data_IF_911181605853
#
_entry.id   IF_911181605853
#
_cell.length_a   1.000
_cell.length_b   1.000
_cell.length_c   1.000
_cell.angle_alpha   90.00
_cell.angle_beta   90.00
_cell.angle_gamma   90.00
#
_symmetry.space_group_name_H-M   'P 1'
#
loop_
_entity.id
_entity.type
_entity.pdbx_description
1 polymer ?
#
# COMPACT_ATOMS: atom_id res chain seq x y z
N UNK A 1 -28.13 -18.10 -23.21
CA UNK A 1 -28.11 -16.64 -22.81
C UNK A 1 -27.26 -15.95 -24.04
N UNK A 2 -27.26 -14.30 -24.52
CA UNK A 2 -26.31 -13.48 -25.04
C UNK A 2 -25.89 -12.54 -23.75
N UNK A 3 -24.71 -12.11 -23.46
CA UNK A 3 -23.89 -11.68 -22.78
C UNK A 3 -23.94 -10.18 -23.28
N UNK A 4 -24.49 -9.08 -23.61
CA UNK A 4 -24.04 -7.95 -23.98
C UNK A 4 -22.59 -7.65 -23.02
N UNK A 5 -21.54 -6.79 -23.70
CA UNK A 5 -20.77 -5.93 -23.13
C UNK A 5 -20.12 -4.71 -23.60
N UNK A 6 -19.96 -3.85 -22.34
CA UNK A 6 -19.43 -2.52 -23.06
C UNK A 6 -18.63 -2.15 -24.16
N UNK A 7 -19.13 -1.29 -24.77
CA UNK A 7 -17.87 -1.04 -25.94
C UNK A 7 -16.87 0.01 -25.82
N UNK A 8 -15.85 0.49 -25.47
CA UNK A 8 -14.63 1.01 -25.22
C UNK A 8 -15.11 1.89 -26.95
N UNK A 9 -15.43 3.14 -26.51
CA UNK A 9 -15.37 4.29 -27.54
C UNK A 9 -13.65 4.36 -27.68
N UNK A 10 -13.29 5.90 -27.13
CA UNK A 10 -12.34 6.69 -26.82
C UNK A 10 -11.80 7.39 -25.46
N UNK A 11 -11.04 7.52 -25.30
CA UNK A 11 -10.55 8.55 -24.05
C UNK A 11 -11.01 8.01 -22.88
N UNK A 12 -11.04 6.52 -22.35
CA UNK A 12 -12.00 6.44 -20.97
C UNK A 12 -13.43 6.40 -21.27
N UNK A 13 -13.91 6.20 -22.83
CA UNK A 13 -15.32 6.68 -23.03
C UNK A 13 -15.60 5.34 -23.31
N UNK A 14 -17.24 4.87 -22.37
CA UNK A 14 -17.41 3.52 -22.77
C UNK A 14 -19.10 4.08 -22.94
N UNK A 15 -19.60 3.20 -23.95
CA UNK A 15 -21.26 2.57 -24.35
C UNK A 15 -21.96 1.38 -23.57
N UNK A 16 -22.62 2.11 -22.27
CA UNK A 16 -23.03 0.94 -21.50
C UNK A 16 -24.44 0.29 -22.45
N UNK A 17 -24.72 -1.05 -22.35
CA UNK A 17 -26.05 -1.29 -22.73
C UNK A 17 -27.39 -0.94 -22.09
N UNK A 18 -28.36 -0.70 -22.88
CA UNK A 18 -29.06 0.16 -21.96
C UNK A 18 -30.33 -0.39 -21.30
N UNK A 19 -29.72 -1.97 -21.39
CA UNK A 19 -30.48 -3.10 -20.53
C UNK A 19 -29.64 -3.55 -19.14
N UNK A 20 -28.76 -2.81 -18.70
CA UNK A 20 -28.25 -2.75 -17.92
C UNK A 20 -28.61 -2.20 -16.51
N UNK A 21 -27.87 -1.64 -15.24
CA UNK A 21 -28.23 -1.31 -14.26
C UNK A 21 -28.06 0.28 -14.54
N UNK A 22 -29.03 0.99 -13.79
CA UNK A 22 -29.02 2.37 -13.66
C UNK A 22 -27.57 2.77 -13.46
N UNK A 23 -27.10 3.89 -13.70
CA UNK A 23 -25.70 4.32 -13.46
C UNK A 23 -25.71 4.61 -11.76
N UNK A 24 -26.59 5.17 -11.16
CA UNK A 24 -27.30 4.78 -9.51
C UNK A 24 -26.26 3.50 -8.95
N UNK A 25 -26.09 2.47 -9.49
CA UNK A 25 -25.38 1.33 -9.15
C UNK A 25 -24.12 1.32 -9.09
N UNK A 26 -23.47 2.07 -10.23
CA UNK A 26 -22.20 1.40 -10.52
C UNK A 26 -21.80 3.29 -9.47
N UNK A 27 -22.63 4.16 -9.43
CA UNK A 27 -21.93 5.36 -8.86
C UNK A 27 -21.61 4.85 -6.99
N UNK A 28 -22.46 4.26 -6.68
CA UNK A 28 -22.40 3.47 -4.86
C UNK A 28 -21.73 2.56 -5.18
N UNK A 29 -21.55 1.38 -5.98
CA UNK A 29 -20.71 0.86 -5.88
C UNK A 29 -19.25 1.78 -5.92
N UNK A 30 -18.90 2.57 -6.76
CA UNK A 30 -17.66 3.15 -6.72
C UNK A 30 -17.64 3.74 -5.42
N UNK A 31 -18.48 4.56 -4.97
CA UNK A 31 -17.89 5.13 -3.26
C UNK A 31 -17.93 4.28 -2.79
N UNK A 32 -18.80 3.43 -2.35
CA UNK A 32 -18.49 2.60 -0.93
C UNK A 32 -17.17 1.74 -0.87
N UNK A 33 -16.74 1.22 -2.55
CA UNK A 33 -15.82 0.34 -2.45
C UNK A 33 -14.44 1.18 -1.95
N UNK A 34 -14.37 2.81 -2.27
CA UNK A 34 -13.42 3.90 -2.19
C UNK A 34 -13.38 4.03 -0.04
N UNK A 35 -14.38 4.35 -0.11
CA UNK A 35 -14.41 4.72 1.23
C UNK A 35 -14.52 3.33 2.02
N UNK A 36 -14.86 2.25 1.78
CA UNK A 36 -14.49 1.34 2.84
C UNK A 36 -12.98 0.71 2.46
N UNK A 37 -12.43 0.58 1.45
CA UNK A 37 -10.95 0.59 1.81
C UNK A 37 -10.53 1.71 1.93
N UNK A 38 -9.89 2.84 2.01
CA UNK A 38 -9.74 3.75 2.91
C UNK A 38 -10.08 4.43 4.24
N UNK A 39 -11.01 3.68 5.29
CA UNK A 39 -11.54 2.97 6.20
C UNK A 39 -10.53 1.85 6.42
N UNK A 40 -10.12 1.02 5.75
CA UNK A 40 -9.62 -0.49 6.72
C UNK A 40 -8.45 0.19 6.74
N UNK A 41 -7.62 1.09 5.20
CA UNK A 41 -5.87 1.57 5.69
C UNK A 41 -5.96 2.77 6.50
N UNK A 42 -7.11 3.20 7.16
CA UNK A 42 -7.17 4.05 8.12
C UNK A 42 -6.98 3.82 9.42
N UNK A 43 -8.05 2.43 9.74
CA UNK A 43 -8.06 1.65 11.12
C UNK A 43 -6.68 0.72 11.24
N UNK A 44 -6.08 0.39 9.98
CA UNK A 44 -4.99 -0.36 10.18
C UNK A 44 -3.70 0.54 10.40
N UNK A 45 -3.74 2.07 10.13
CA UNK A 45 -2.42 2.90 10.65
C UNK A 45 -2.56 2.99 11.98
N UNK A 46 -4.05 3.16 12.29
CA UNK A 46 -4.39 3.60 13.75
C UNK A 46 -4.42 2.39 14.89
N UNK A 47 -4.65 1.20 14.44
CA UNK A 47 -4.21 0.48 15.43
C UNK A 47 -3.07 -0.49 15.28
N UNK A 48 -2.04 -0.57 14.49
CA UNK A 48 -1.10 -0.90 14.37
C UNK A 48 -0.08 -0.02 14.91
N UNK A 49 0.07 1.37 14.68
CA UNK A 49 0.65 2.62 15.94
C UNK A 49 0.63 2.48 17.45
N UNK A 50 -1.02 2.40 17.45
CA UNK A 50 -1.09 1.98 19.02
C UNK A 50 -0.98 0.56 19.56
N UNK A 51 -0.76 -0.53 18.93
CA UNK A 51 -0.88 -1.90 19.45
C UNK A 51 -0.11 -2.88 18.98
N UNK A 52 0.98 -2.27 17.83
CA UNK A 52 1.72 -2.56 16.91
C UNK A 52 1.74 -4.73 16.75
N UNK A 53 2.34 -5.03 17.09
CA UNK A 53 2.22 -6.42 16.74
C UNK A 53 0.81 -7.14 17.33
N UNK A 54 0.24 -6.62 18.44
CA UNK A 54 -1.14 -7.01 19.19
C UNK A 54 -2.19 -6.52 18.53
N UNK A 55 -2.45 -5.85 17.53
CA UNK A 55 -3.13 -5.15 16.32
C UNK A 55 -4.60 -5.96 16.26
N UNK A 56 -3.96 -7.38 15.71
CA UNK A 56 -5.00 -8.89 15.74
C UNK A 56 -5.54 -9.34 16.24
N UNK A 57 -4.65 -9.25 17.87
CA UNK A 57 -5.51 -9.66 19.05
C UNK A 57 -6.63 -8.73 19.73
N UNK A 58 -6.47 -7.38 18.96
CA UNK A 58 -8.16 -7.23 19.84
C UNK A 58 -9.33 -7.14 19.24
N UNK A 59 -10.21 -7.04 20.15
CA UNK A 59 -11.42 -7.45 20.87
C UNK A 59 -12.28 -7.07 19.64
N UNK A 60 -13.36 -7.46 19.03
CA UNK A 60 -14.25 -7.34 18.32
C UNK A 60 -15.58 -8.20 18.35
N UNK A 61 -16.84 -7.64 18.17
CA UNK A 61 -18.00 -8.17 18.11
C UNK A 61 -18.30 -8.22 16.37
N UNK A 62 -18.32 -9.55 16.10
CA UNK A 62 -18.85 -9.53 14.37
C UNK A 62 -20.33 -9.56 14.16
N UNK A 63 -20.76 -9.92 12.97
CA UNK A 63 -21.89 -9.76 12.65
C UNK A 63 -22.94 -10.65 13.14
N UNK A 64 -22.41 -11.81 13.61
CA UNK A 64 -23.08 -12.74 14.68
C UNK A 64 -23.31 -12.83 16.27
N UNK A 65 -23.06 -11.63 16.39
CA UNK A 65 -22.79 -10.70 18.11
C UNK A 65 -22.09 -11.60 18.57
N UNK A 66 -21.21 -12.69 18.11
CA UNK A 66 -19.97 -13.42 18.88
C UNK A 66 -18.77 -12.41 18.80
N UNK A 67 -18.16 -12.36 20.31
CA UNK A 67 -16.96 -11.65 20.83
C UNK A 67 -16.05 -12.67 20.52
N UNK A 68 -14.92 -12.30 19.26
CA UNK A 68 -14.37 -12.83 18.64
C UNK A 68 -12.33 -11.94 18.97
N UNK A 69 -11.41 -12.08 18.03
CA UNK A 69 -10.12 -11.12 17.48
C UNK A 69 -10.17 -11.02 16.26
N UNK A 70 -9.87 -9.17 15.37
CA UNK A 70 -9.68 -9.18 14.54
C UNK A 70 -8.81 -10.42 13.86
N UNK A 71 -7.95 -10.88 13.89
CA UNK A 71 -6.94 -12.09 13.87
C UNK A 71 -7.98 -13.12 13.42
N UNK A 72 -8.37 -13.51 14.68
CA UNK A 72 -9.50 -15.26 14.45
C UNK A 72 -10.90 -15.01 13.65
N UNK A 73 -11.15 -13.62 13.29
CA UNK A 73 -12.59 -13.55 12.32
C UNK A 73 -11.86 -13.67 10.87
N UNK A 74 -10.67 -13.22 10.93
CA UNK A 74 -9.76 -13.00 9.46
C UNK A 74 -9.49 -14.61 8.96
N UNK A 75 -8.83 -15.37 10.13
CA UNK A 75 -8.30 -16.46 10.01
C UNK A 75 -9.57 -17.51 9.46
N UNK A 76 -10.49 -17.27 10.21
CA UNK A 76 -12.19 -17.70 10.17
C UNK A 76 -12.38 -17.95 8.17
N UNK A 77 -12.58 -16.64 8.02
CA UNK A 77 -12.97 -16.31 6.72
C UNK A 77 -11.47 -16.88 5.68
N UNK A 78 -10.71 -16.36 6.10
CA UNK A 78 -8.74 -16.65 4.90
C UNK A 78 -9.29 -18.89 4.58
N UNK A 79 -9.88 -19.54 6.03
CA UNK A 79 -9.87 -20.61 5.60
C UNK A 79 -11.22 -21.32 4.45
N UNK A 80 -12.25 -20.69 4.86
CA UNK A 80 -13.33 -20.33 4.03
C UNK A 80 -12.64 -20.18 2.71
N UNK A 81 -12.63 -19.27 2.39
CA UNK A 81 -11.92 -18.79 1.14
C UNK A 81 -10.92 -19.82 0.78
N UNK A 82 -10.07 -20.77 1.36
CA UNK A 82 -9.37 -21.54 0.45
C UNK A 82 -9.88 -23.13 -0.09
N UNK A 83 -11.02 -22.89 0.66
CA UNK A 83 -12.10 -24.02 -0.18
C UNK A 83 -12.47 -23.69 -1.46
N UNK A 84 -12.30 -22.60 -1.95
CA UNK A 84 -12.62 -21.76 -3.28
C UNK A 84 -11.43 -21.32 -3.97
N UNK A 85 -10.05 -21.64 -3.40
CA UNK A 85 -8.72 -20.76 -3.96
C UNK A 85 -8.53 -20.70 -5.63
N UNK A 86 -9.53 -21.26 -6.37
CA UNK A 86 -9.16 -20.62 -7.70
C UNK A 86 -10.15 -19.39 -8.15
N UNK A 87 -10.97 -18.57 -7.26
CA UNK A 87 -12.14 -17.73 -7.29
C UNK A 87 -11.20 -16.37 -6.94
N UNK A 88 -9.99 -16.15 -6.33
CA UNK A 88 -9.51 -14.65 -6.53
C UNK A 88 -8.11 -14.35 -6.25
N UNK A 89 -7.39 -13.57 -5.55
CA UNK A 89 -6.07 -13.27 -4.65
C UNK A 89 -5.98 -13.71 -3.75
N UNK A 90 -4.88 -14.27 -3.14
CA UNK A 90 -4.20 -14.32 -1.76
C UNK A 90 -3.97 -13.88 -1.15
N UNK A 91 -4.54 -12.85 -0.03
CA UNK A 91 -4.49 -11.93 0.12
C UNK A 91 -4.67 -12.14 1.52
N UNK A 92 -3.63 -11.74 2.68
CA UNK A 92 -3.37 -12.22 4.10
C UNK A 92 -3.22 -11.03 4.76
N UNK A 93 -3.72 -9.96 4.95
CA UNK A 93 -4.40 -8.82 5.58
C UNK A 93 -5.28 -8.98 6.34
N UNK A 94 -5.31 -8.83 7.63
CA UNK A 94 -7.20 -9.20 8.42
C UNK A 94 -8.05 -8.08 8.11
N UNK A 95 -7.18 -6.75 7.80
CA UNK A 95 -8.78 -6.14 7.92
C UNK A 95 -9.48 -6.22 6.57
N UNK A 96 -8.86 -6.61 5.64
CA UNK A 96 -9.57 -6.84 4.51
C UNK A 96 -10.83 -8.41 4.54
N UNK A 97 -10.49 -8.93 5.24
CA UNK A 97 -11.84 -9.67 5.83
C UNK A 97 -12.71 -9.44 6.51
N UNK A 98 -12.56 -8.26 6.72
CA UNK A 98 -13.50 -7.66 7.92
C UNK A 98 -14.61 -6.93 7.07
N UNK A 99 -15.82 -7.05 7.67
CA UNK A 99 -17.13 -6.31 6.85
C UNK A 99 -17.43 -4.88 6.98
N UNK A 100 -17.62 -3.90 6.14
CA UNK A 100 -17.72 -2.40 7.00
C UNK A 100 -18.72 -2.24 8.43
N UNK A 101 -19.56 -2.93 8.50
CA UNK A 101 -19.89 -2.67 10.14
C UNK A 101 -18.63 -3.44 11.09
N UNK A 102 -18.09 -4.52 11.09
CA UNK A 102 -17.34 -5.16 11.43
C UNK A 102 -15.92 -3.32 11.83
N UNK A 103 -15.17 -2.52 10.72
CA UNK A 103 -14.56 -1.91 10.74
C UNK A 103 -15.62 -0.47 11.36
N UNK A 104 -17.03 -0.45 11.36
CA UNK A 104 -17.51 0.59 12.08
C UNK A 104 -17.72 0.45 13.74
N UNK A 105 -18.19 -0.84 13.84
CA UNK A 105 -17.66 -1.24 15.11
C UNK A 105 -16.47 -0.75 16.15
N UNK A 106 -15.10 -1.35 15.57
CA UNK A 106 -13.86 -1.18 15.80
C UNK A 106 -13.70 0.48 16.26
N UNK A 107 -14.36 1.20 14.99
CA UNK A 107 -13.77 2.81 15.26
C UNK A 107 -14.89 3.17 16.72
N UNK A 108 -16.11 2.58 16.39
CA UNK A 108 -16.86 3.47 17.72
C UNK A 108 -16.93 2.82 18.87
N UNK A 109 -16.37 1.75 18.92
CA UNK A 109 -16.33 1.19 20.29
C UNK A 109 -15.64 1.74 21.39
N UNK A 110 -16.20 1.78 22.85
CA UNK A 110 -15.72 2.49 23.99
C UNK A 110 -14.34 2.47 24.17
N UNK A 111 -13.99 0.90 24.05
CA UNK A 111 -12.53 0.71 23.96
C UNK A 111 -11.28 1.46 23.86
N UNK A 112 -12.08 1.63 21.51
CA UNK A 112 -10.60 2.30 20.75
C UNK A 112 -11.01 3.66 20.49
N UNK A 113 -12.45 4.13 20.87
CA UNK A 113 -12.76 5.65 20.35
C UNK A 113 -11.82 6.40 20.19
N UNK A 114 -11.40 6.50 21.80
CA UNK A 114 -9.97 7.47 22.13
C UNK A 114 -8.85 7.52 21.48
N UNK A 115 -8.67 6.81 20.29
CA UNK A 115 -7.73 6.37 19.59
C UNK A 115 -8.06 6.86 18.20
N UNK A 116 -9.78 6.98 18.07
CA UNK A 116 -9.63 7.38 16.84
C UNK A 116 -10.87 9.18 16.90
N UNK A 117 -11.18 9.22 17.96
CA UNK A 117 -11.68 10.56 18.52
C UNK A 117 -10.74 11.97 17.98
N UNK A 118 -9.92 11.97 17.58
CA UNK A 118 -9.39 13.47 17.22
C UNK A 118 -9.22 13.43 15.56
N UNK A 119 -9.64 12.43 14.84
CA UNK A 119 -9.10 12.26 13.18
C UNK A 119 -10.98 12.40 12.97
N UNK A 120 -12.08 12.61 14.04
CA UNK A 120 -13.71 12.77 13.24
C UNK A 120 -14.01 14.28 13.84
N UNK A 121 -14.65 14.65 12.92
CA UNK A 121 -15.67 16.12 13.93
C UNK A 121 -16.62 15.66 14.28
N UNK A 122 -17.57 14.96 15.05
CA UNK A 122 -18.51 14.66 15.93
C UNK A 122 -18.15 14.14 17.04
N UNK A 123 -19.32 13.68 17.88
CA UNK A 123 -19.10 12.92 19.08
C UNK A 123 -19.65 11.41 18.40
N UNK A 124 -18.94 10.41 18.76
CA UNK A 124 -18.79 8.99 18.61
C UNK A 124 -20.39 8.33 18.03
N UNK A 125 -21.25 8.89 18.81
CA UNK A 125 -22.73 8.80 18.08
C UNK A 125 -23.28 9.17 16.62
N UNK A 126 -22.46 10.41 16.77
CA UNK A 126 -22.86 11.00 15.20
C UNK A 126 -22.15 10.51 14.37
N UNK A 127 -20.69 10.51 14.81
CA UNK A 127 -19.88 9.57 14.06
C UNK A 127 -20.39 7.73 13.20
N UNK A 128 -20.82 7.18 14.23
CA UNK A 128 -21.60 5.84 13.99
C UNK A 128 -22.94 5.92 13.47
N UNK A 129 -23.62 6.58 13.62
CA UNK A 129 -25.15 7.08 13.47
C UNK A 129 -24.90 7.03 11.43
N UNK A 130 -23.76 8.50 11.19
CA UNK A 130 -23.66 8.10 9.39
C UNK A 130 -22.46 7.15 8.78
N UNK A 131 -21.90 6.85 9.76
CA UNK A 131 -21.41 5.56 9.12
C UNK A 131 -22.23 3.88 8.80
N UNK A 132 -23.07 4.15 9.50
CA UNK A 132 -24.27 3.02 9.76
C UNK A 132 -25.70 3.79 8.76
N UNK A 133 -25.43 4.83 8.24
CA UNK A 133 -26.50 5.32 7.47
C UNK A 133 -25.60 4.86 5.76
N UNK A 134 -24.20 4.88 5.51
CA UNK A 134 -23.46 4.22 4.81
C UNK A 134 -23.44 2.57 4.34
N UNK A 135 -23.53 2.06 5.64
CA UNK A 135 -23.44 0.84 5.73
C UNK A 135 -24.78 0.41 5.56
N UNK A 136 -26.04 0.98 5.52
CA UNK A 136 -27.29 0.46 5.41
C UNK A 136 -27.78 0.35 3.81
N UNK A 137 -26.87 1.77 2.73
CA UNK A 137 -26.76 1.26 1.68
C UNK A 137 -25.84 0.09 0.80
N UNK A 138 -24.55 -0.14 1.59
CA UNK A 138 -23.67 -0.97 1.34
C UNK A 138 -24.91 -2.31 1.34
N UNK A 139 -25.59 -2.66 2.30
CA UNK A 139 -26.32 -4.05 2.41
C UNK A 139 -27.50 -3.79 1.79
N UNK A 140 -28.36 -2.93 1.14
CA UNK A 140 -28.70 -2.78 -0.10
C UNK A 140 -28.50 -3.16 -1.37
N UNK A 141 -27.12 -3.10 -1.74
CA UNK A 141 -26.56 -3.21 -2.53
C UNK A 141 -26.07 -4.68 -2.39
N UNK A 142 -26.04 -5.22 -1.49
CA UNK A 142 -25.16 -6.47 -1.30
C UNK A 142 -26.25 -7.68 -1.51
N UNK A 143 -27.80 -7.16 -0.85
CA UNK A 143 -28.94 -7.93 -1.17
C UNK A 143 -29.68 -7.45 -2.62
N UNK A 144 -28.89 -6.89 -3.38
CA UNK A 144 -29.53 -6.68 -4.86
C UNK A 144 -31.09 -6.29 -4.55
N UNK A 145 -30.83 -5.01 -3.30
CA UNK A 145 -32.34 -4.29 -2.77
C UNK A 145 -32.34 -3.35 -4.04
N UNK A 146 -33.32 -2.25 -4.53
CA UNK A 146 -32.96 -0.94 -5.38
C UNK A 146 -32.73 0.27 -4.89
N UNK A 147 -31.87 0.79 -6.00
CA UNK A 147 -30.53 2.08 -5.16
C UNK A 147 -31.48 2.94 -5.78
N UNK A 148 -31.44 4.02 -5.57
CA UNK A 148 -31.95 5.43 -6.35
C UNK A 148 -30.91 6.69 -5.71
N UNK A 149 -31.29 7.73 -6.48
CA UNK A 149 -30.30 8.94 -6.58
C UNK A 149 -29.93 9.65 -5.31
N UNK A 150 -30.92 9.59 -4.49
CA UNK A 150 -30.79 10.00 -2.89
C UNK A 150 -29.86 9.25 -1.99
N UNK A 151 -29.69 8.15 -2.58
CA UNK A 151 -28.87 7.27 -1.72
C UNK A 151 -27.55 7.29 -1.86
N UNK A 152 -27.32 7.71 -3.27
CA UNK A 152 -26.20 8.06 -4.13
C UNK A 152 -25.67 9.63 -3.49
N UNK A 153 -26.60 10.35 -3.25
CA UNK A 153 -26.34 11.50 -2.82
C UNK A 153 -26.19 11.40 -0.82
N UNK A 154 -27.07 10.68 -0.25
CA UNK A 154 -26.51 10.42 1.46
C UNK A 154 -25.28 9.38 1.63
N UNK A 155 -24.82 8.67 0.58
CA UNK A 155 -23.28 8.30 0.86
C UNK A 155 -22.16 9.76 0.52
N UNK A 156 -22.41 10.49 -0.71
CA UNK A 156 -21.61 11.71 -0.54
C UNK A 156 -21.37 12.73 0.73
N UNK A 157 -22.83 12.98 0.74
CA UNK A 157 -22.82 13.77 2.10
C UNK A 157 -22.23 13.05 3.61
N UNK A 158 -22.48 12.17 3.65
CA UNK A 158 -21.83 11.11 5.07
C UNK A 158 -20.62 10.80 4.86
N UNK A 159 -20.11 10.79 3.92
CA UNK A 159 -18.85 10.37 3.70
C UNK A 159 -18.09 11.80 3.90
N UNK A 160 -18.20 12.49 3.32
CA UNK A 160 -17.55 14.15 3.66
C UNK A 160 -17.62 14.71 4.60
N UNK A 161 -18.82 14.73 5.73
CA UNK A 161 -18.85 14.50 6.81
C UNK A 161 -18.13 14.24 7.80
N UNK A 162 -17.75 12.47 7.37
CA UNK A 162 -17.20 11.75 8.45
C UNK A 162 -15.72 11.67 7.91
N UNK A 163 -15.31 11.64 6.19
CA UNK A 163 -13.69 11.61 6.16
C UNK A 163 -13.23 12.88 6.04
N UNK A 164 -13.59 13.81 6.00
CA UNK A 164 -12.31 14.83 5.93
C UNK A 164 -11.43 15.24 6.36
N UNK A 165 -11.44 14.78 7.42
CA UNK A 165 -9.98 14.80 8.53
C UNK A 165 -9.37 13.66 8.26
N UNK A 166 -9.98 12.54 8.37
CA UNK A 166 -9.52 10.83 7.84
C UNK A 166 -8.75 11.08 6.82
N UNK A 167 -9.07 12.09 5.72
CA UNK A 167 -8.70 12.23 3.92
C UNK A 167 -7.31 13.18 4.25
N UNK A 168 -7.38 14.09 5.05
CA UNK A 168 -6.46 14.91 5.42
C UNK A 168 -4.99 14.01 6.14
N UNK A 169 -5.46 12.86 6.64
CA UNK A 169 -4.55 11.90 7.35
C UNK A 169 -3.89 11.14 6.81
N UNK A 170 -4.60 10.53 6.29
CA UNK A 170 -4.12 9.77 4.81
C UNK A 170 -3.28 10.05 4.57
N UNK A 171 -3.54 11.14 3.52
CA UNK A 171 -2.85 12.07 2.12
C UNK A 171 -1.30 12.38 3.21
N UNK A 172 -1.52 12.79 4.40
CA UNK A 172 -0.30 13.44 4.77
C UNK A 172 0.71 12.18 5.28
N UNK A 173 -0.01 10.91 5.77
CA UNK A 173 0.78 9.63 5.99
C UNK A 173 1.33 9.61 4.97
N UNK A 174 0.50 9.56 3.79
CA UNK A 174 1.17 8.25 2.66
C UNK A 174 2.23 9.70 1.73
N UNK A 175 2.19 10.81 1.80
CA UNK A 175 2.64 12.12 1.10
C UNK A 175 4.07 11.67 1.94
N UNK A 176 3.99 11.97 3.35
CA UNK A 176 5.19 12.68 4.05
C UNK A 176 5.83 14.58 3.47
N UNK A 177 5.21 14.99 3.39
CA UNK A 177 5.95 15.74 1.97
C UNK A 177 7.10 16.92 2.94
N UNK A 178 7.30 16.94 3.88
CA UNK A 178 8.15 17.76 4.50
C UNK A 178 9.93 16.79 4.40
N UNK A 179 10.69 17.61 3.97
CA UNK A 179 12.15 16.65 4.46
C UNK A 179 12.34 17.30 6.03
N UNK A 180 12.91 16.08 6.58
CA UNK A 180 13.58 16.60 8.18
C UNK A 180 14.73 16.92 7.96
N UNK A 181 14.67 18.34 8.91
CA UNK A 181 15.90 19.21 8.47
C UNK A 181 17.21 18.63 9.19
N UNK A 182 18.07 18.84 8.18
CA UNK A 182 19.47 18.27 8.53
C UNK A 182 20.62 19.04 9.91
N UNK A 183 19.64 20.08 10.55
CA UNK A 183 20.26 20.51 11.97
C UNK A 183 19.24 19.73 12.79
N UNK A 184 18.43 18.92 12.71
CA UNK A 184 17.62 18.41 13.63
C UNK A 184 18.70 17.49 14.66
N UNK A 185 18.60 17.54 15.98
CA UNK A 185 19.02 17.13 16.84
C UNK A 185 18.63 16.11 17.84
N UNK A 186 17.19 15.51 17.49
CA UNK A 186 17.04 14.31 17.65
C UNK A 186 18.18 12.85 17.34
N UNK A 187 17.95 12.02 18.68
CA UNK A 187 19.16 11.23 18.73
C UNK A 187 18.68 10.15 17.57
N UNK A 188 17.54 9.83 17.57
CA UNK A 188 17.13 8.88 16.43
C UNK A 188 17.40 9.08 14.64
N UNK A 189 17.57 10.65 14.36
CA UNK A 189 18.05 10.92 13.03
C UNK A 189 19.52 10.96 13.09
N UNK A 190 19.96 11.65 14.17
CA UNK A 190 21.78 11.25 14.22
C UNK A 190 22.28 9.90 14.08
N UNK A 191 21.46 9.19 14.94
CA UNK A 191 21.68 7.69 14.77
C UNK A 191 21.62 6.88 13.42
N UNK A 192 20.42 7.13 12.98
CA UNK A 192 19.73 6.62 11.35
C UNK A 192 20.20 6.99 10.62
N UNK A 193 20.39 7.99 10.59
CA UNK A 193 20.77 9.01 9.25
C UNK A 193 22.11 8.84 8.30
N UNK A 194 23.38 8.70 9.41
CA UNK A 194 24.91 8.20 9.20
C UNK A 194 24.95 6.66 8.44
N UNK A 195 23.77 6.02 8.77
CA UNK A 195 23.72 4.49 7.75
C UNK A 195 23.81 4.37 6.28
N UNK A 196 25.08 4.14 5.94
CA UNK A 196 25.36 3.26 4.68
C UNK A 196 25.95 2.82 4.11
N UNK A 197 26.32 2.16 2.93
CA UNK A 197 27.36 1.44 2.55
C UNK A 197 26.72 1.73 0.91
N UNK A 198 28.04 0.87 0.23
CA UNK A 198 28.26 1.14 -1.16
C UNK A 198 27.18 1.41 -2.04
N UNK A 199 26.10 0.47 -1.59
CA UNK A 199 24.90 -0.09 -2.45
C UNK A 199 23.69 0.94 -1.90
N UNK A 200 23.52 1.04 -0.54
CA UNK A 200 22.39 1.29 0.29
C UNK A 200 22.57 2.73 0.37
N UNK A 201 21.87 3.70 0.70
CA UNK A 201 21.83 4.83 1.01
C UNK A 201 20.38 5.50 2.25
N UNK A 202 20.12 6.44 3.44
CA UNK A 202 19.27 6.19 3.88
C UNK A 202 19.10 7.86 3.54
N UNK A 203 17.57 8.16 4.11
CA UNK A 203 16.58 9.38 3.41
C UNK A 203 15.59 9.40 4.72
N UNK A 204 15.35 10.76 4.87
CA UNK A 204 14.19 10.88 5.71
C UNK A 204 13.19 11.72 5.09
N UNK A 205 11.66 11.51 4.93
CA UNK A 205 10.44 12.71 5.29
C UNK A 205 9.84 12.70 6.45
N UNK A 206 8.79 13.93 6.32
CA UNK A 206 7.73 13.70 7.64
C UNK A 206 6.58 13.92 7.56
N UNK A 207 5.75 13.90 7.88
CA UNK A 207 4.77 14.93 7.69
C UNK A 207 4.33 16.02 8.12
N UNK A 208 3.31 16.37 7.65
CA UNK A 208 3.46 18.09 8.16
C UNK A 208 3.07 18.29 9.64
N UNK A 209 2.49 18.07 10.45
CA UNK A 209 1.89 17.64 12.05
C UNK A 209 3.22 16.77 12.50
N UNK A 210 4.87 16.37 11.76
CA UNK A 210 5.06 15.57 12.02
C UNK A 210 5.17 14.21 13.20
N UNK A 211 4.28 13.80 13.16
CA UNK A 211 3.43 12.46 13.69
C UNK A 211 4.01 10.99 12.86
N UNK A 212 4.54 11.36 11.56
CA UNK A 212 4.78 10.15 11.11
C UNK A 212 6.21 10.81 10.58
N UNK A 213 7.05 9.68 10.28
CA UNK A 213 8.27 10.11 9.71
C UNK A 213 8.24 8.61 8.87
N UNK A 214 9.16 9.08 7.84
CA UNK A 214 9.31 8.10 6.70
C UNK A 214 10.38 7.85 5.72
N UNK A 215 11.31 6.69 6.14
CA UNK A 215 12.63 6.57 6.18
C UNK A 215 12.88 5.91 4.56
N UNK A 216 13.64 6.53 3.69
CA UNK A 216 13.69 6.06 2.39
C UNK A 216 15.06 5.35 2.19
N UNK A 217 14.36 3.76 2.13
CA UNK A 217 16.04 3.46 1.89
C UNK A 217 16.58 3.27 0.48
N UNK A 218 17.63 3.81 -0.15
CA UNK A 218 17.91 4.07 -1.33
C UNK A 218 19.13 2.69 -1.85
N UNK A 219 18.70 1.30 -2.70
CA UNK A 219 19.28 0.56 -3.11
C UNK A 219 19.81 0.83 -4.67
N UNK A 220 20.78 1.12 -4.73
CA UNK A 220 21.76 1.17 -6.36
C UNK A 220 22.08 -0.33 -6.78
N UNK A 221 20.96 -0.67 -7.48
CA UNK A 221 21.11 -2.10 -7.82
C UNK A 221 22.41 -2.14 -9.04
N UNK A 222 23.29 -3.46 -8.77
CA UNK A 222 24.54 -3.48 -9.40
C UNK A 222 24.01 -4.29 -10.38
N UNK A 223 24.75 -3.88 -11.69
CA UNK A 223 24.43 -4.51 -12.84
C UNK A 223 25.45 -6.09 -12.59
N UNK A 224 25.03 -6.88 -13.37
CA UNK A 224 25.76 -8.08 -13.36
C UNK A 224 26.27 -8.16 -14.63
N UNK A 225 25.42 -8.12 -15.74
CA UNK A 225 25.27 -8.85 -17.09
C UNK A 225 24.37 -7.43 -17.92
N UNK A 226 25.26 -7.02 -18.66
CA UNK A 226 24.54 -6.15 -19.99
C UNK A 226 25.35 -6.94 -21.60
N UNK A 227 24.10 -7.42 -22.20
CA UNK A 227 23.98 -8.10 -23.78
C UNK A 227 22.84 -7.04 -24.81
N UNK A 228 23.73 -6.42 -25.13
CA UNK A 228 23.27 -5.58 -26.88
C UNK A 228 22.85 -6.46 -27.45
N UNK A 229 21.50 -7.05 -27.82
CA UNK A 229 21.07 -8.16 -28.67
C UNK A 229 20.76 -7.43 -30.30
N UNK A 230 20.26 -6.42 -30.29
CA UNK A 230 19.93 -5.17 -31.27
C UNK A 230 19.65 -3.97 -30.93
N UNK A 231 20.12 -2.66 -31.85
CA UNK A 231 20.40 -1.62 -31.72
C UNK A 231 18.93 -1.30 -31.00
N UNK A 232 17.83 -1.86 -31.20
CA UNK A 232 16.56 -1.31 -30.25
C UNK A 232 16.09 -2.37 -29.29
N UNK A 233 17.00 -3.25 -29.08
CA UNK A 233 16.82 -4.50 -27.61
C UNK A 233 18.11 -4.55 -26.87
N UNK A 234 17.92 -3.99 -25.55
CA UNK A 234 19.44 -3.91 -24.60
C UNK A 234 18.68 -4.75 -23.46
N UNK A 235 19.42 -6.32 -22.97
CA UNK A 235 19.30 -7.32 -21.94
C UNK A 235 20.43 -6.63 -20.83
N UNK A 236 19.41 -6.46 -19.65
CA UNK A 236 20.26 -6.28 -18.32
C UNK A 236 20.17 -7.35 -17.44
N UNK A 237 20.93 -7.59 -17.05
CA UNK A 237 21.11 -8.62 -15.33
C UNK A 237 21.51 -7.64 -14.32
N UNK A 238 20.42 -7.38 -13.38
CA UNK A 238 20.70 -6.80 -12.27
C UNK A 238 20.27 -7.69 -10.53
N UNK A 239 20.60 -7.24 -9.75
CA UNK A 239 19.79 -7.05 -8.18
C UNK A 239 18.76 -6.46 -8.17
N UNK A 240 17.86 -6.94 -6.89
CA UNK A 240 16.36 -6.74 -6.78
C UNK A 240 16.46 -7.06 -5.31
N UNK A 241 15.58 -6.33 -4.12
CA UNK A 241 15.67 -6.64 -2.90
C UNK A 241 14.27 -7.08 -2.75
N UNK A 242 13.85 -8.41 -2.35
CA UNK A 242 12.88 -9.21 -2.08
C UNK A 242 12.52 -8.43 -0.89
N UNK A 243 11.64 -7.89 -1.05
CA UNK A 243 10.91 -6.73 0.37
C UNK A 243 10.38 -7.38 1.09
N UNK A 244 9.09 -8.30 0.61
CA UNK A 244 8.50 -8.95 1.57
C UNK A 244 9.72 -9.80 2.34
N UNK A 245 10.46 -10.49 2.34
CA UNK A 245 11.61 -11.20 3.07
C UNK A 245 11.92 -10.21 3.93
N UNK A 246 12.59 -8.87 3.93
CA UNK A 246 12.97 -8.25 5.09
C UNK A 246 11.95 -8.29 5.71
N UNK A 247 10.36 -8.24 5.78
CA UNK A 247 9.48 -8.14 6.37
C UNK A 247 9.78 -9.80 7.82
N UNK A 248 9.79 -10.77 7.13
CA UNK A 248 9.91 -12.06 7.31
C UNK A 248 10.93 -12.38 8.38
N UNK A 249 12.40 -11.21 8.34
CA UNK A 249 14.06 -11.71 8.25
C UNK A 249 14.36 -10.37 9.76
N UNK A 250 13.51 -9.51 9.79
CA UNK A 250 13.99 -8.40 10.61
C UNK A 250 12.89 -7.96 11.53
N UNK A 251 12.70 -8.79 12.78
CA UNK A 251 11.32 -8.40 13.35
C UNK A 251 11.04 -7.11 14.18
N UNK A 252 12.07 -6.28 14.63
CA UNK A 252 12.50 -5.59 15.21
C UNK A 252 11.91 -4.14 13.99
N UNK A 253 12.16 -4.16 13.08
CA UNK A 253 11.89 -2.96 12.05
C UNK A 253 10.43 -3.66 11.79
N UNK A 254 9.82 -4.70 11.67
CA UNK A 254 8.75 -5.24 11.12
C UNK A 254 7.74 -5.18 12.04
N UNK A 255 7.71 -5.03 13.50
CA UNK A 255 7.36 -4.88 14.76
C UNK A 255 6.40 -3.08 14.77
N UNK A 256 8.03 -2.05 14.85
CA UNK A 256 7.58 -1.20 14.67
C UNK A 256 7.19 -0.41 13.04
N UNK A 257 7.68 -0.71 12.22
CA UNK A 257 7.18 -0.25 11.27
C UNK A 257 5.40 -0.05 10.99
N UNK A 258 5.19 0.78 10.00
CA UNK A 258 3.23 0.69 10.20
C UNK A 258 3.36 0.30 8.80
N UNK A 259 3.95 0.63 7.94
CA UNK A 259 3.78 0.36 6.19
C UNK A 259 5.23 0.33 5.59
N UNK A 260 5.32 -0.70 4.73
CA UNK A 260 6.53 -0.78 3.78
C UNK A 260 5.93 -0.73 2.22
N UNK A 261 6.23 0.36 1.41
CA UNK A 261 5.83 0.87 0.35
C UNK A 261 7.77 0.44 -0.74
N UNK A 262 7.55 0.24 -1.55
CA UNK A 262 8.51 -0.41 -2.71
C UNK A 262 8.50 1.18 -4.28
N UNK A 263 9.27 1.33 -4.77
CA UNK A 263 9.32 2.14 -5.99
C UNK A 263 10.78 1.71 -6.67
N UNK A 264 10.52 1.07 -7.75
CA UNK A 264 11.75 0.87 -9.16
C UNK A 264 11.84 2.28 -9.44
N UNK A 265 12.97 2.98 -10.12
CA UNK A 265 13.13 4.13 -10.62
C UNK A 265 12.72 4.28 -12.10
N UNK A 266 11.89 5.16 -12.01
CA UNK A 266 11.71 4.87 -13.73
C UNK A 266 12.85 4.81 -14.43
N UNK A 267 12.33 3.18 -15.54
CA UNK A 267 13.60 2.86 -15.75
C UNK A 267 13.24 3.09 -17.74
N UNK A 268 13.22 5.01 -17.64
CA UNK A 268 13.05 5.08 -19.38
C UNK A 268 14.47 5.95 -19.44
N UNK A 269 15.64 5.86 -20.61
CA UNK A 269 16.68 6.16 -20.46
C UNK A 269 16.78 6.61 -21.83
N UNK A 270 17.65 7.53 -22.55
CA UNK A 270 18.30 7.82 -23.86
C UNK A 270 19.33 6.91 -23.80
N UNK A 271 20.10 6.74 -22.49
CA UNK A 271 21.19 6.31 -22.99
C UNK A 271 21.15 4.81 -21.80
N UNK A 272 21.03 3.82 -22.39
CA UNK A 272 21.19 2.23 -21.69
C UNK A 272 22.24 1.84 -20.86
N UNK A 273 23.62 2.56 -21.81
CA UNK A 273 25.03 2.12 -21.20
C UNK A 273 25.37 2.74 -19.99
N UNK A 274 24.61 3.81 -19.40
CA UNK A 274 25.01 4.21 -18.53
C UNK A 274 24.18 4.48 -17.34
N UNK A 275 23.16 3.21 -17.89
CA UNK A 275 21.73 3.11 -16.81
C UNK A 275 22.28 3.23 -15.33
N UNK A 276 21.59 3.86 -14.34
CA UNK A 276 21.98 3.61 -12.87
C UNK A 276 20.58 3.44 -12.58
N UNK A 277 20.10 2.21 -11.80
CA UNK A 277 19.33 1.20 -12.16
C UNK A 277 19.05 1.16 -10.74
N UNK A 278 17.95 1.70 -9.56
CA UNK A 278 17.46 2.10 -8.39
C UNK A 278 16.21 1.40 -7.80
N UNK A 279 16.41 0.83 -6.40
CA UNK A 279 15.22 0.63 -5.67
C UNK A 279 14.94 1.37 -4.77
N UNK A 280 13.93 2.05 -4.23
CA UNK A 280 13.95 2.54 -3.02
C UNK A 280 12.78 2.18 -2.42
N UNK A 281 13.29 1.48 -0.79
CA UNK A 281 11.89 1.19 0.13
C UNK A 281 12.04 2.17 1.28
N UNK A 282 10.37 2.65 1.29
CA UNK A 282 9.88 3.54 2.27
C UNK A 282 9.08 2.75 2.94
N UNK A 283 9.67 2.83 4.26
CA UNK A 283 9.28 2.38 5.83
C UNK A 283 8.70 3.50 6.70
N UNK A 284 7.27 3.37 6.77
CA UNK A 284 6.62 4.39 7.63
C UNK A 284 6.75 4.57 9.21
N UNK A 285 6.69 5.28 10.33
CA UNK A 285 6.88 4.90 11.32
C UNK A 285 6.34 6.01 12.24
N UNK A 286 5.57 5.86 13.20
CA UNK A 286 4.99 7.00 13.97
C UNK A 286 6.42 7.75 14.31
N UNK A 287 6.22 9.15 14.96
CA UNK A 287 7.69 9.75 14.84
C UNK A 287 7.89 9.35 17.01
N UNK A 288 6.98 9.19 17.76
CA UNK A 288 6.97 8.12 18.80
C UNK A 288 7.22 7.24 18.42
N UNK A 289 7.33 6.16 17.88
CA UNK A 289 7.80 4.70 18.18
C UNK A 289 9.26 4.89 17.79
N UNK A 290 9.64 5.42 16.22
CA UNK A 290 10.98 5.73 16.16
C UNK A 290 12.01 6.37 17.06
N UNK A 291 11.67 7.37 17.78
CA UNK A 291 12.17 8.32 18.79
C UNK A 291 12.44 6.95 20.17
N UNK A 292 11.79 6.46 20.33
CA UNK A 292 11.74 5.02 21.04
C UNK A 292 12.23 4.12 21.25
N UNK A 293 12.11 3.63 19.51
CA UNK A 293 12.79 2.15 19.47
C UNK A 293 13.75 2.05 18.39
N UNK A 294 14.64 3.45 18.23
CA UNK A 294 15.48 3.61 17.18
C UNK A 294 16.76 2.74 17.07
N UNK A 295 17.30 2.25 18.60
CA UNK A 295 18.41 1.26 18.43
C UNK A 295 18.22 0.07 18.24
N UNK A 296 16.58 -0.74 18.09
CA UNK A 296 16.76 -1.76 17.69
C UNK A 296 16.18 -1.55 16.13
N UNK A 297 15.88 -0.69 15.14
CA UNK A 297 15.83 -0.61 14.54
C UNK A 297 17.14 -0.48 13.67
N UNK A 298 17.65 0.71 13.99
CA UNK A 298 19.02 0.76 13.50
C UNK A 298 19.46 -0.59 13.78
N UNK A 299 19.81 -1.43 14.41
CA UNK A 299 20.50 -3.09 14.92
C UNK A 299 19.94 -4.02 13.81
N UNK A 300 18.66 -3.73 13.24
CA UNK A 300 18.22 -4.44 12.02
C UNK A 300 18.64 -3.50 10.56
N UNK A 301 18.27 -2.52 10.67
CA UNK A 301 18.92 -2.12 9.51
C UNK A 301 20.45 -2.23 8.66
N UNK A 302 21.77 -2.03 10.22
CA UNK A 302 22.71 -2.29 10.19
C UNK A 302 23.15 -4.14 9.89
N UNK A 303 22.08 -4.99 10.17
CA UNK A 303 22.18 -6.25 9.98
C UNK A 303 21.62 -6.35 8.16
N UNK A 304 20.79 -5.88 7.91
CA UNK A 304 19.90 -5.59 6.27
C UNK A 304 21.31 -5.21 5.40
N UNK A 305 21.83 -4.11 5.64
CA UNK A 305 23.23 -3.45 5.02
C UNK A 305 24.30 -4.58 4.69
N UNK A 306 24.55 -5.64 5.82
CA UNK A 306 25.28 -6.05 5.56
C UNK A 306 25.30 -7.41 4.79
N UNK A 307 24.07 -7.74 5.28
CA UNK A 307 23.55 -9.16 4.36
C UNK A 307 23.60 -8.95 2.99
N UNK A 308 23.43 -7.62 2.81
CA UNK A 308 22.65 -6.93 1.41
C UNK A 308 24.60 -7.17 0.98
N UNK A 309 25.52 -6.80 1.23
CA UNK A 309 26.86 -6.40 0.56
C UNK A 309 26.95 -8.48 0.86
N UNK A 310 27.09 -9.16 2.04
CA UNK A 310 27.11 -10.73 1.72
C UNK A 310 26.76 -11.02 0.55
N UNK A 311 25.28 -11.18 0.31
CA UNK A 311 24.53 -11.72 -0.65
C UNK A 311 25.16 -11.24 -2.13
N UNK A 312 25.56 -9.87 -2.45
CA UNK A 312 26.04 -9.32 -3.40
C UNK A 312 27.47 -10.62 -4.29
N UNK A 313 28.13 -10.25 -2.74
CA UNK A 313 29.81 -10.98 -2.82
C UNK A 313 28.99 -12.53 -2.92
N UNK A 314 28.70 -13.06 -2.35
CA UNK A 314 28.12 -14.65 -3.16
C UNK A 314 27.61 -14.74 -4.24
N UNK A 315 26.82 -14.09 -4.80
CA UNK A 315 25.88 -14.08 -6.12
C UNK A 315 26.89 -13.56 -7.09
N UNK A 316 27.78 -12.78 -7.05
CA UNK A 316 28.69 -12.42 -7.80
C UNK A 316 30.01 -13.60 -8.07
N UNK A 317 29.94 -14.39 -7.08
CA UNK A 317 31.05 -15.24 -7.36
C UNK A 317 30.70 -16.42 -8.01
N UNK A 318 29.16 -17.01 -7.59
CA UNK A 318 28.25 -18.23 -8.02
C UNK A 318 26.97 -17.37 -8.60
N UNK A 319 26.56 -18.32 -9.39
CA UNK A 319 25.72 -17.89 -10.27
C UNK A 319 24.89 -18.49 -9.76
N UNK A 320 25.12 -19.62 -9.13
CA UNK A 320 23.60 -20.74 -8.79
C UNK A 320 23.34 -20.26 -7.41
N UNK A 321 24.24 -19.47 -7.11
CA UNK A 321 23.73 -18.88 -5.13
C UNK A 321 22.67 -18.20 -5.39
N UNK A 322 21.52 -18.33 -4.31
CA UNK A 322 20.46 -17.46 -4.41
C UNK A 322 20.47 -16.53 -2.84
N UNK A 323 19.93 -15.59 -2.92
CA UNK A 323 20.08 -14.64 -2.04
C UNK A 323 18.80 -14.79 -1.11
N UNK A 324 18.92 -14.46 0.08
CA UNK A 324 17.73 -14.49 1.05
C UNK A 324 16.55 -13.34 0.77
N UNK A 325 17.51 -12.30 0.82
CA UNK A 325 16.65 -10.80 0.65
C UNK A 325 17.09 -10.63 -0.89
N UNK A 326 18.03 -10.73 -1.02
CA UNK A 326 18.28 -10.77 -3.40
C UNK A 326 18.31 -11.75 -3.94
N UNK A 327 17.97 -10.90 -4.76
CA UNK A 327 17.55 -12.04 -6.44
C UNK A 327 18.05 -11.40 -7.41
N UNK A 328 18.41 -12.30 -8.74
CA UNK A 328 18.78 -11.71 -10.00
C UNK A 328 17.82 -11.85 -10.59
N UNK A 329 17.31 -10.50 -10.85
CA UNK A 329 16.50 -10.02 -11.85
C UNK A 329 16.60 -9.90 -13.55
N UNK A 330 15.64 -10.07 -14.52
CA UNK A 330 16.14 -9.78 -15.80
C UNK A 330 15.12 -8.89 -16.31
N UNK A 331 15.60 -7.47 -17.51
CA UNK A 331 15.03 -6.53 -17.68
C UNK A 331 15.55 -6.25 -19.19
N UNK A 332 14.41 -6.20 -20.02
CA UNK A 332 13.92 -6.16 -21.08
C UNK A 332 13.93 -4.70 -21.38
N UNK A 333 14.98 -4.18 -21.98
CA UNK A 333 14.77 -2.05 -22.61
C UNK A 333 14.34 -2.64 -24.21
N UNK A 334 13.46 -2.05 -24.15
CA UNK A 334 13.20 -1.76 -25.77
C UNK A 334 13.46 -0.16 -26.02
N UNK A 335 13.59 0.16 -28.06
CA UNK A 335 13.30 1.14 -27.88
C UNK A 335 12.21 1.83 -28.54
N UNK A 336 11.52 3.14 -27.77
CA UNK A 336 9.91 3.34 -28.64
C UNK A 336 9.94 3.58 -30.12
N UNK A 337 9.04 3.22 -30.41
CA UNK A 337 8.78 3.92 -31.98
C UNK A 337 9.01 5.51 -32.12
N UNK A 338 10.09 5.45 -33.03
CA UNK A 338 10.38 7.06 -33.55
C UNK A 338 10.72 7.40 -32.06
N UNK A 339 11.23 7.55 -31.19
CA UNK A 339 11.26 7.97 -30.37
C UNK A 339 13.04 7.65 -29.65
N UNK A 340 14.05 8.38 -29.13
CA UNK A 340 15.05 8.17 -28.36
C UNK A 340 15.33 7.33 -27.73
N UNK A 341 14.51 7.13 -26.37
CA UNK A 341 14.51 6.14 -25.49
C UNK A 341 14.45 4.36 -25.53
N UNK A 342 14.76 4.34 -24.43
CA UNK A 342 14.66 2.91 -24.04
C UNK A 342 13.73 2.76 -23.24
N UNK A 343 12.40 2.01 -22.81
CA UNK A 343 11.75 1.62 -21.79
C UNK A 343 11.60 0.39 -21.29
N UNK A 344 11.52 0.02 -20.23
CA UNK A 344 11.26 -1.59 -19.91
C UNK A 344 10.10 -1.45 -19.05
N UNK A 345 9.18 -2.65 -18.74
CA UNK A 345 8.09 -3.21 -18.08
C UNK A 345 8.69 -3.72 -16.66
N UNK A 346 8.46 -2.51 -15.44
CA UNK A 346 8.99 -2.99 -14.14
C UNK A 346 8.75 -3.92 -13.46
N UNK A 347 7.45 -4.65 -13.91
CA UNK A 347 6.77 -5.60 -13.11
C UNK A 347 7.50 -6.36 -12.67
N UNK A 348 9.07 -6.84 -13.12
CA UNK A 348 10.00 -7.56 -12.52
C UNK A 348 10.84 -6.88 -11.15
N UNK A 349 10.69 -6.14 -11.20
CA UNK A 349 11.22 -5.17 -9.89
C UNK A 349 10.36 -5.13 -8.71
N UNK A 350 9.10 -5.26 -8.67
CA UNK A 350 7.91 -5.07 -8.34
C UNK A 350 7.99 -6.36 -7.53
N UNK A 351 7.85 -6.95 -5.60
CA UNK A 351 7.60 -7.83 -5.57
C UNK A 351 6.15 -7.88 -5.14
N UNK A 352 4.90 -8.71 -5.76
CA UNK A 352 4.11 -8.77 -5.83
C UNK A 352 3.15 -9.06 -4.38
N UNK A 353 2.11 -8.58 -3.55
CA UNK A 353 1.24 -7.98 -2.85
C UNK A 353 0.87 -9.31 -2.31
N UNK A 354 0.70 -10.45 -3.01
CA UNK A 354 -0.24 -11.69 -2.45
C UNK A 354 0.77 -12.33 -1.47
N UNK A 355 0.60 -13.22 -0.33
CA UNK A 355 0.90 -14.14 0.79
C UNK A 355 2.22 -13.00 1.38
N UNK A 356 1.76 -11.91 1.34
CA UNK A 356 3.09 -11.10 1.79
C UNK A 356 2.14 -10.62 3.48
N UNK A 357 3.49 -9.92 4.43
CA UNK A 357 3.05 -9.38 5.30
C UNK A 357 1.91 -8.54 5.22
N UNK A 358 1.20 -8.28 6.43
CA UNK A 358 0.47 -6.78 6.18
C UNK A 358 0.95 -5.05 6.25
N UNK A 359 2.54 -5.16 6.95
CA UNK A 359 3.28 -4.22 6.59
C UNK A 359 3.48 -3.75 5.17
N UNK A 360 3.48 -4.92 4.47
CA UNK A 360 4.09 -4.88 2.90
C UNK A 360 2.66 -3.90 2.24
N UNK A 361 2.70 -2.92 1.31
CA UNK A 361 1.41 -2.73 0.52
C UNK A 361 1.65 -2.31 -0.57
N UNK A 362 3.14 -2.99 -1.39
CA UNK A 362 3.31 -2.86 -2.65
C UNK A 362 3.91 -1.59 -2.89
N UNK A 363 3.57 -1.40 -4.23
CA UNK A 363 4.05 -0.07 -5.27
C UNK A 363 2.17 0.90 -4.44
N UNK A 364 2.91 2.18 -4.41
CA UNK A 364 2.11 3.42 -3.94
C UNK A 364 2.86 4.74 -4.09
N UNK A 365 3.00 4.98 -5.46
CA UNK A 365 3.84 5.72 -5.96
C UNK A 365 3.65 7.02 -6.45
N UNK A 366 1.76 6.98 -6.32
CA UNK A 366 0.73 8.05 -6.89
C UNK A 366 -0.05 8.53 -5.99
N UNK A 367 0.00 8.59 -4.73
CA UNK A 367 -1.45 8.99 -4.41
C UNK A 367 -1.64 10.55 -4.48
N UNK A 368 -2.67 10.78 -5.33
CA UNK A 368 -3.59 12.19 -5.13
C UNK A 368 -3.87 13.03 -3.45
N UNK A 369 -3.71 13.89 -2.94
CA UNK A 369 -4.12 14.47 -2.28
C UNK A 369 -5.78 14.07 -1.85
N UNK A 370 -6.24 13.80 -2.43
CA UNK A 370 -7.46 12.71 -2.21
C UNK A 370 -7.57 11.37 -2.52
N UNK A 371 -7.02 10.50 -1.48
CA UNK A 371 -7.02 9.39 -1.19
C UNK A 371 -7.90 8.55 -1.22
N UNK A 372 -9.43 8.84 -0.31
CA UNK A 372 -10.28 8.45 -0.49
C UNK A 372 -11.32 8.63 -1.88
N UNK A 373 -11.03 9.46 -2.62
CA UNK A 373 -11.99 9.63 -3.80
C UNK A 373 -10.78 9.29 -5.05
N UNK A 374 -10.01 9.29 -5.30
CA UNK A 374 -8.69 8.91 -6.40
C UNK A 374 -7.85 8.57 -6.38
N UNK A 375 -7.66 7.41 -5.06
CA UNK A 375 -6.61 6.18 -5.44
C UNK A 375 -6.93 5.59 -6.04
N UNK A 376 -6.07 5.31 -7.32
CA UNK A 376 -5.92 4.08 -8.21
C UNK A 376 -5.39 3.24 -7.53
N UNK A 377 -4.61 2.58 -6.42
CA UNK A 377 -4.13 1.31 -5.63
C UNK A 377 -4.65 1.40 -4.03
N UNK A 378 -5.15 0.54 -3.35
CA UNK A 378 -5.16 0.65 -2.09
C UNK A 378 -4.45 -0.70 -1.72
N UNK A 379 -3.26 -0.33 -0.76
CA UNK A 379 -2.94 -1.52 0.27
C UNK A 379 -3.67 -3.18 0.22
N UNK A 380 -2.51 -4.31 -0.13
CA UNK A 380 -3.23 -5.70 0.23
C UNK A 380 -4.21 -5.82 -1.04
N UNK A 381 -4.25 -5.06 -2.11
CA UNK A 381 -5.43 -5.31 -3.85
C UNK A 381 -4.45 -4.93 -4.73
N UNK A 382 -4.20 -6.43 -4.87
CA UNK A 382 -2.44 -6.22 -6.25
C UNK A 382 -3.03 -5.79 -7.43
N UNK A 383 -4.00 -5.20 -7.80
CA UNK A 383 -4.16 -4.39 -9.61
C UNK A 383 -4.84 -3.28 -8.96
N UNK A 384 -4.46 -2.22 -10.00
CA UNK A 384 -5.30 -0.94 -10.08
C UNK A 384 -6.58 -1.15 -10.57
N UNK A 385 -7.45 -0.43 -9.80
CA UNK A 385 -8.86 0.02 -9.48
C UNK A 385 -9.39 0.95 -10.43
N UNK A 386 -8.67 1.83 -10.68
CA UNK A 386 -8.92 2.75 -12.02
C UNK A 386 -7.50 3.33 -12.51
N UNK A 387 -7.85 3.56 -14.11
CA UNK A 387 -6.67 4.37 -14.52
C UNK A 387 -7.12 5.38 -15.28
N UNK A 388 -6.73 6.77 -14.29
CA UNK A 388 -7.15 8.17 -14.70
C UNK A 388 -6.04 8.42 -15.59
N UNK A 389 -6.29 8.40 -17.07
CA UNK A 389 -4.61 9.09 -17.77
C UNK A 389 -5.08 10.25 -18.26
N UNK A 390 -5.32 11.19 -17.42
CA UNK A 390 -4.81 12.56 -17.61
C UNK A 390 -3.71 13.05 -16.13
N UNK A 391 -3.00 11.74 -15.59
CA UNK A 391 -1.87 11.74 -15.18
C UNK A 391 -0.48 11.99 -16.05
N UNK A 392 -0.04 12.50 -16.92
CA UNK A 392 1.23 13.13 -17.57
C UNK A 392 2.05 12.50 -17.13
N UNK A 393 2.20 11.43 -18.05
CA UNK A 393 3.73 10.89 -18.58
C UNK A 393 4.10 10.20 -19.93
#
# INVERSE_FOLDING_TARGET
MKWESEKHIENNKYDIPGNWLHIEYFEALNLLFRIENSLRVFVYIILKNEFKEKWTNLSITSDDEEKSTIGAIAKRRLSQDNNYAYLGYSINSPLLHLTSGELIRIITSDSYWKYFKKYFLGTKEIIKNKLDEIGNIRNSLAHFRPIKKGDVDLIKQNANHTLGQVEKTLADYILCPDTVPTNTNEDWYKELKPLSNNECSINFKQSKNENWIKMHIEFQCPIIERKKLLESFVYIKTFNIKTANLLSNYQNLTTNTISITENASNIFTQNVDNLKITKSLKFTFSKKTIETNFQDIKNDIESIFLKITEELDLISQDNLARGTILEVIALSFRKKENSKYFGTDNKNFITETENTPPEFWGKLDHTDVNFVSNSEFYPWIPVSISDDKDSLF
#
